data_IF_804379271581
#
_entry.id   IF_804379271581
#
_cell.length_a   1.000
_cell.length_b   1.000
_cell.length_c   1.000
_cell.angle_alpha   90.00
_cell.angle_beta   90.00
_cell.angle_gamma   90.00
#
_symmetry.space_group_name_H-M   'P 1'
#
loop_
_entity.id
_entity.type
_entity.pdbx_description
1 polymer ?
#
# COMPACT_ATOMS: atom_id res chain seq x y z
N UNK A 1 -31.72 -10.05 6.32
CA UNK A 1 -29.96 -10.08 6.47
C UNK A 1 -29.70 -9.20 5.32
N UNK A 2 -29.18 -8.26 4.92
CA UNK A 2 -28.30 -7.20 4.23
C UNK A 2 -27.34 -8.59 2.98
N UNK A 3 -27.98 -7.74 1.87
CA UNK A 3 -27.08 -9.11 0.55
C UNK A 3 -25.93 -7.91 0.74
N UNK A 4 -25.18 -8.54 1.15
CA UNK A 4 -23.57 -8.48 1.31
C UNK A 4 -22.99 -8.08 0.12
N UNK A 5 -23.15 -7.99 -0.92
CA UNK A 5 -23.60 -7.80 -2.74
C UNK A 5 -23.65 -6.28 -3.07
N UNK A 6 -24.91 -6.03 -2.11
CA UNK A 6 -25.09 -4.50 -2.46
C UNK A 6 -24.74 -3.27 -2.33
N UNK A 7 -24.58 -2.25 -2.94
CA UNK A 7 -24.18 -1.25 -2.58
C UNK A 7 -23.64 -0.02 -1.81
N UNK A 8 -23.75 -0.82 -0.47
CA UNK A 8 -23.63 -0.29 0.63
C UNK A 8 -22.44 -1.52 1.32
N UNK A 9 -21.61 -2.92 0.80
CA UNK A 9 -20.44 -3.31 0.88
C UNK A 9 -19.84 -3.59 -0.54
N UNK A 10 -18.62 -3.27 0.22
CA UNK A 10 -17.42 -3.75 -1.08
C UNK A 10 -17.06 -4.90 -0.47
N UNK A 11 -17.17 -5.81 -1.40
CA UNK A 11 -16.50 -7.35 -0.76
C UNK A 11 -15.68 -7.60 -1.86
N UNK A 12 -14.79 -8.55 -1.38
CA UNK A 12 -13.29 -8.89 -2.17
C UNK A 12 -14.38 -10.55 -1.82
N UNK A 13 -13.94 -11.32 -2.99
CA UNK A 13 -14.56 -12.93 -3.05
C UNK A 13 -13.31 -13.84 -3.21
N UNK A 14 -12.76 -14.74 -2.88
CA UNK A 14 -11.87 -15.56 -3.25
C UNK A 14 -12.46 -17.32 -3.60
N UNK A 15 -12.60 -16.91 -4.50
CA UNK A 15 -13.80 -18.23 -5.05
C UNK A 15 -13.03 -19.58 -4.95
N UNK A 16 -11.49 -19.36 -5.27
CA UNK A 16 -10.73 -20.49 -4.84
C UNK A 16 -10.42 -21.14 -3.63
N UNK A 17 -10.65 -20.26 -2.69
CA UNK A 17 -11.35 -20.58 -1.08
C UNK A 17 -12.23 -20.70 -0.72
N UNK A 18 -13.50 -20.91 -1.36
CA UNK A 18 -14.78 -20.55 -0.96
C UNK A 18 -14.74 -19.45 0.21
N UNK A 19 -14.29 -17.95 0.02
CA UNK A 19 -14.62 -17.53 1.05
C UNK A 19 -14.38 -15.85 0.61
N UNK A 20 -14.66 -14.67 1.46
CA UNK A 20 -15.05 -13.76 1.01
C UNK A 20 -14.59 -12.98 2.10
N UNK A 21 -13.99 -11.40 1.80
CA UNK A 21 -13.77 -10.46 3.07
C UNK A 21 -14.88 -9.26 2.53
N UNK A 22 -15.94 -8.56 3.72
CA UNK A 22 -16.44 -7.44 3.08
C UNK A 22 -16.37 -6.21 4.23
N UNK A 23 -16.43 -5.39 4.32
CA UNK A 23 -17.09 -4.09 4.67
C UNK A 23 -17.60 -3.30 4.37
N UNK A 24 -19.12 -2.60 5.46
CA UNK A 24 -19.85 -1.16 4.77
C UNK A 24 -18.80 -0.63 4.83
N UNK A 25 -19.38 -0.29 3.49
CA UNK A 25 -19.09 1.62 3.10
C UNK A 25 -20.10 2.29 2.64
N UNK A 26 -19.74 3.52 3.05
CA UNK A 26 -20.93 4.81 2.69
C UNK A 26 -20.60 5.98 1.67
N UNK A 27 -19.60 5.65 1.35
CA UNK A 27 -18.84 6.51 -0.26
C UNK A 27 -18.25 5.92 -1.24
N UNK A 28 -18.07 5.74 -2.12
CA UNK A 28 -16.88 6.10 -3.05
C UNK A 28 -16.45 7.16 -3.37
N UNK A 29 -15.06 7.38 -2.79
CA UNK A 29 -14.40 8.37 -2.94
C UNK A 29 -13.32 8.76 -4.16
N UNK A 30 -13.23 7.60 -4.27
CA UNK A 30 -12.06 7.08 -5.91
C UNK A 30 -12.02 6.45 -6.93
N UNK A 31 -12.05 6.39 -7.72
CA UNK A 31 -12.47 5.69 -8.77
C UNK A 31 -11.56 5.75 -10.43
N UNK A 32 -10.41 5.26 -10.37
CA UNK A 32 -9.77 5.54 -11.54
C UNK A 32 -9.12 4.55 -12.36
N UNK A 33 -9.11 4.35 -13.36
CA UNK A 33 -8.52 3.59 -13.74
C UNK A 33 -6.93 4.06 -14.16
N UNK A 34 -5.58 3.31 -14.01
CA UNK A 34 -4.86 3.69 -14.21
C UNK A 34 -4.20 3.11 -15.28
N UNK A 35 -3.00 3.04 -16.18
CA UNK A 35 -2.34 2.47 -17.46
C UNK A 35 -1.98 0.94 -16.12
N UNK A 36 -1.90 0.57 -15.58
CA UNK A 36 -1.65 -0.51 -14.92
C UNK A 36 -2.87 -1.43 -13.78
N UNK A 37 -3.37 -0.45 -13.10
CA UNK A 37 -4.55 -1.31 -11.67
C UNK A 37 -5.79 -0.28 -12.12
N UNK A 38 -7.02 -0.62 -11.82
CA UNK A 38 -7.83 -0.24 -11.15
C UNK A 38 -7.86 0.36 -9.49
N UNK A 39 -8.10 1.56 -9.06
CA UNK A 39 -7.93 1.88 -7.94
C UNK A 39 -9.15 2.85 -7.78
N UNK A 40 -9.36 2.38 -6.57
CA UNK A 40 -10.95 2.99 -5.64
C UNK A 40 -10.21 2.87 -4.83
N UNK A 41 -11.14 4.39 -3.98
CA UNK A 41 -11.09 4.64 -2.72
C UNK A 41 -12.77 4.79 -1.61
N UNK A 42 -13.02 4.02 -0.69
CA UNK A 42 -14.24 4.53 -0.25
C UNK A 42 -13.91 4.71 1.28
N UNK A 43 -14.76 5.36 1.69
CA UNK A 43 -15.48 5.79 2.90
C UNK A 43 -15.94 4.87 3.59
N UNK A 44 -15.29 3.87 5.09
CA UNK A 44 -16.47 3.10 5.72
C UNK A 44 -17.01 3.63 6.76
N UNK A 45 -17.85 2.58 7.90
CA UNK A 45 -18.21 3.13 8.65
C UNK A 45 -17.56 2.88 9.56
N UNK A 46 -16.31 2.44 10.00
CA UNK A 46 -15.61 1.96 11.56
C UNK A 46 -14.34 1.39 11.17
N UNK A 47 -13.67 1.40 9.62
CA UNK A 47 -12.14 1.29 9.44
C UNK A 47 -11.88 2.28 8.42
N UNK A 48 -12.40 3.73 8.73
CA UNK A 48 -11.70 4.57 8.17
C UNK A 48 -12.03 4.57 6.69
N UNK A 49 -11.32 5.24 5.44
CA UNK A 49 -10.38 5.31 4.10
C UNK A 49 -10.58 3.76 4.33
N UNK A 50 -10.66 2.83 2.93
CA UNK A 50 -10.32 1.79 2.02
C UNK A 50 -9.93 2.21 0.80
N UNK A 51 -8.59 1.25 0.68
CA UNK A 51 -8.44 1.16 -0.62
C UNK A 51 -8.07 0.13 -1.33
N UNK A 52 -8.24 -0.10 -2.82
CA UNK A 52 -8.45 -1.35 -3.54
C UNK A 52 -8.05 -0.89 -4.72
N UNK A 53 -7.42 -2.20 -5.09
CA UNK A 53 -6.78 -1.79 -6.34
C UNK A 53 -7.06 -3.46 -7.06
N UNK A 54 -7.61 -3.20 -7.70
CA UNK A 54 -8.26 -4.60 -8.88
C UNK A 54 -9.38 -5.13 -8.20
N UNK A 55 -9.99 -4.65 -7.35
CA UNK A 55 -11.08 -5.40 -6.63
C UNK A 55 -10.52 -6.12 -5.39
N UNK A 56 -9.45 -5.79 -5.07
CA UNK A 56 -8.06 -6.85 -4.07
C UNK A 56 -8.29 -5.20 -2.68
N UNK A 57 -8.22 -5.66 -1.59
CA UNK A 57 -8.45 -4.52 0.00
C UNK A 57 -6.81 -4.66 -0.28
N UNK A 58 -6.66 -3.57 0.07
CA UNK A 58 -4.85 -3.18 0.40
C UNK A 58 -4.85 -2.58 1.49
N UNK A 59 -5.31 -1.81 1.60
CA UNK A 59 -5.31 -1.27 3.44
C UNK A 59 -6.74 -0.34 3.52
N UNK A 60 -6.73 -0.35 5.21
CA UNK A 60 -7.63 0.61 5.62
C UNK A 60 -6.84 1.35 6.94
N UNK A 61 -7.44 2.84 6.94
CA UNK A 61 -6.60 3.76 8.51
C UNK A 61 -6.94 2.75 9.22
N UNK A 62 -7.35 2.22 9.50
CA UNK A 62 -7.73 1.73 11.02
C UNK A 62 -6.80 0.18 11.23
N UNK A 63 -6.03 -0.73 10.41
CA UNK A 63 -5.67 -1.73 10.38
C UNK A 63 -4.34 -1.71 9.56
N UNK A 64 -4.23 -1.00 9.10
CA UNK A 64 -2.67 -0.30 7.94
C UNK A 64 -1.47 -0.64 8.75
N UNK A 65 -1.23 -0.69 10.09
CA UNK A 65 -0.33 -0.87 11.08
C UNK A 65 0.61 -2.30 11.20
N UNK A 66 -0.43 -2.89 10.85
CA UNK A 66 -0.16 -4.46 11.03
C UNK A 66 0.35 -5.05 9.93
N UNK A 67 -0.07 -4.20 9.10
CA UNK A 67 0.76 -5.22 7.52
C UNK A 67 2.31 -3.91 7.11
N UNK A 68 2.05 -2.97 7.08
CA UNK A 68 3.43 -1.90 6.97
C UNK A 68 4.52 -2.38 8.41
N UNK A 69 4.10 -2.63 9.55
CA UNK A 69 4.88 -2.80 11.05
C UNK A 69 5.53 -4.65 10.36
N UNK A 70 4.36 -5.56 10.08
CA UNK A 70 5.11 -7.06 10.18
C UNK A 70 5.71 -6.81 8.79
N UNK A 71 5.97 -6.05 7.64
CA UNK A 71 6.84 -6.07 6.87
C UNK A 71 8.35 -5.71 6.52
N UNK A 72 8.21 -4.38 7.61
CA UNK A 72 9.29 -3.90 7.83
C UNK A 72 10.26 -4.07 9.00
N UNK A 73 9.69 -4.60 10.10
CA UNK A 73 9.90 -4.35 11.55
C UNK A 73 10.85 -5.76 11.94
N UNK A 74 10.58 -6.89 11.67
CA UNK A 74 10.97 -8.12 11.47
C UNK A 74 12.67 -8.10 10.59
N UNK A 75 12.50 -7.58 9.19
CA UNK A 75 13.64 -7.68 8.48
C UNK A 75 14.69 -6.94 9.31
N UNK A 76 14.19 -5.91 9.31
CA UNK A 76 15.10 -4.44 9.89
C UNK A 76 15.78 -5.00 11.10
N UNK A 77 14.67 -5.31 12.40
CA UNK A 77 15.38 -5.97 13.43
C UNK A 77 16.46 -7.09 13.67
N UNK A 78 16.54 -7.91 12.15
CA UNK A 78 17.06 -9.02 12.22
C UNK A 78 18.55 -8.76 11.63
N UNK A 79 18.49 -8.08 10.47
CA UNK A 79 19.14 -7.61 9.53
C UNK A 79 20.52 -6.96 10.53
N UNK A 80 22.01 -7.39 10.69
CA UNK A 80 22.79 -6.89 10.93
C UNK A 80 23.64 -5.35 11.25
N UNK A 81 23.60 -4.87 10.01
CA UNK A 81 23.46 -3.50 9.59
C UNK A 81 22.31 -2.88 8.00
N UNK A 82 21.22 -2.58 8.69
CA UNK A 82 20.42 -2.10 7.49
C UNK A 82 20.05 -0.97 7.15
N UNK A 83 21.45 -0.78 6.82
CA UNK A 83 21.91 0.85 6.37
C UNK A 83 20.78 1.22 5.02
N UNK A 84 20.79 0.01 4.22
CA UNK A 84 20.27 0.62 2.84
C UNK A 84 19.16 -0.57 2.34
N UNK A 85 17.78 0.14 2.23
CA UNK A 85 17.01 -0.14 2.23
C UNK A 85 15.86 -0.36 0.96
N UNK A 86 15.50 -1.30 0.11
CA UNK A 86 15.15 -1.13 -1.12
C UNK A 86 13.37 -1.71 -0.69
N UNK A 87 12.62 -1.00 -1.12
CA UNK A 87 10.86 -1.47 -1.32
C UNK A 87 10.40 -1.81 -2.53
N UNK A 88 10.01 -2.68 -3.16
CA UNK A 88 9.32 -3.16 -4.45
C UNK A 88 7.67 -2.94 -4.19
N UNK A 89 7.34 -2.05 -4.81
CA UNK A 89 5.69 -1.80 -4.71
C UNK A 89 5.88 -0.72 -3.71
N UNK A 90 4.79 -0.72 -2.84
CA UNK A 90 4.36 0.41 -1.80
C UNK A 90 4.14 1.44 -1.97
N UNK A 91 2.89 1.95 -2.87
CA UNK A 91 2.57 3.18 -3.62
C UNK A 91 1.94 3.89 -2.19
N UNK A 92 1.92 3.00 -1.58
CA UNK A 92 0.59 4.06 -0.42
C UNK A 92 1.98 4.45 0.91
N UNK A 93 2.88 4.41 0.37
CA UNK A 93 4.59 4.98 1.73
C UNK A 93 4.21 4.40 3.00
N UNK A 94 3.37 3.53 3.21
CA UNK A 94 3.21 2.99 4.78
C UNK A 94 4.58 1.94 5.42
N UNK A 95 4.67 1.10 4.44
CA UNK A 95 6.14 0.79 4.50
C UNK A 95 7.25 1.42 4.55
N UNK A 96 7.44 2.80 3.74
CA UNK A 96 8.56 3.53 3.63
C UNK A 96 8.46 4.22 4.84
N UNK A 97 7.30 4.65 5.39
CA UNK A 97 7.24 5.30 6.97
C UNK A 97 8.03 4.85 8.08
N UNK A 98 7.64 3.34 8.11
CA UNK A 98 8.09 2.20 9.04
C UNK A 98 9.37 1.78 8.89
N UNK A 99 9.67 1.74 7.49
CA UNK A 99 11.67 1.63 7.87
C UNK A 99 12.67 2.66 8.13
N UNK A 100 11.81 3.94 7.64
CA UNK A 100 12.58 5.01 8.32
C UNK A 100 12.48 5.29 9.68
N UNK A 101 11.90 5.02 10.81
CA UNK A 101 11.48 5.11 11.86
C UNK A 101 13.01 4.00 12.41
N UNK A 102 13.49 3.55 11.40
CA UNK A 102 14.78 3.05 12.21
C UNK A 102 15.82 3.93 11.96
N UNK A 103 16.89 4.51 13.08
CA UNK A 103 17.29 5.12 13.13
C UNK A 103 18.79 4.62 12.16
N UNK A 104 19.31 3.57 12.04
CA UNK A 104 20.38 2.88 11.34
C UNK A 104 20.51 3.10 10.06
N UNK A 105 18.82 2.94 9.41
CA UNK A 105 19.04 3.13 8.14
C UNK A 105 19.31 4.46 7.40
N UNK A 106 19.81 4.58 6.13
CA UNK A 106 20.88 5.71 6.00
C UNK A 106 20.53 5.85 4.41
N UNK A 107 19.40 5.09 3.98
CA UNK A 107 19.08 5.17 2.78
C UNK A 107 17.42 4.45 2.47
N UNK A 108 16.42 5.05 1.91
CA UNK A 108 15.64 3.97 1.36
C UNK A 108 15.33 4.55 0.23
N UNK A 109 15.24 3.03 -1.03
CA UNK A 109 14.83 3.46 -2.00
C UNK A 109 13.52 3.08 -2.23
N UNK A 110 12.64 3.41 -2.57
CA UNK A 110 10.77 2.75 -2.97
C UNK A 110 10.93 3.01 -4.17
N UNK A 111 10.24 1.96 -5.20
CA UNK A 111 10.01 1.80 -6.56
C UNK A 111 8.69 1.11 -6.70
N UNK A 112 7.56 1.93 -7.04
CA UNK A 112 6.66 1.68 -7.40
C UNK A 112 6.19 1.64 -9.04
N UNK A 113 5.31 0.46 -9.21
CA UNK A 113 5.01 1.83 -10.70
C UNK A 113 3.72 2.37 -11.39
N UNK A 114 2.92 2.55 -10.18
CA UNK A 114 2.11 3.29 -10.29
C UNK A 114 2.16 4.70 -9.39
N UNK A 115 1.99 5.39 -10.10
CA UNK A 115 2.26 6.80 -9.15
C UNK A 115 0.56 7.39 -8.82
N UNK A 116 -0.25 6.93 -9.50
CA UNK A 116 -1.38 6.97 -8.66
C UNK A 116 -1.82 6.55 -7.20
N UNK A 117 -1.19 5.39 -7.58
CA UNK A 117 -1.18 5.19 -5.63
C UNK A 117 -0.59 5.47 -4.84
N UNK A 118 0.72 6.26 -5.11
CA UNK A 118 0.60 7.52 -4.19
C UNK A 118 -0.02 8.64 -4.08
N UNK A 119 -0.73 9.12 -5.14
CA UNK A 119 -1.54 10.58 -5.09
C UNK A 119 -2.41 10.05 -4.56
N UNK A 120 -3.36 9.12 -4.46
CA UNK A 120 -4.21 8.80 -3.70
C UNK A 120 -4.03 8.94 -2.00
N UNK A 121 -2.89 8.22 -1.46
CA UNK A 121 -2.60 8.08 -0.57
C UNK A 121 -2.17 9.63 -0.09
N UNK A 122 -1.49 10.05 -0.86
CA UNK A 122 -1.21 11.67 -0.25
C UNK A 122 -2.74 12.16 -0.21
N UNK A 123 -3.74 11.98 -0.49
CA UNK A 123 -5.02 12.93 -0.86
C UNK A 123 -5.98 11.73 0.61
N UNK A 124 -5.72 11.04 0.42
CA UNK A 124 -6.52 9.93 1.54
C UNK A 124 -6.19 9.61 2.73
N UNK A 125 -4.62 9.21 2.61
CA UNK A 125 -4.21 8.48 4.02
C UNK A 125 -3.02 9.12 4.63
N UNK A 126 -3.36 10.97 4.65
CA UNK A 126 -1.94 11.61 5.13
C UNK A 126 -0.73 10.92 6.22
N UNK A 127 -1.10 10.18 6.88
CA UNK A 127 -0.75 9.76 7.84
C UNK A 127 0.16 8.85 7.29
N UNK A 128 0.25 7.73 6.13
CA UNK A 128 1.09 6.69 5.78
C UNK A 128 2.06 7.70 4.95
N UNK A 129 2.16 8.82 4.13
CA UNK A 129 2.80 9.83 3.68
C UNK A 129 3.76 10.52 3.95
N UNK A 130 3.60 10.78 5.63
CA UNK A 130 4.67 11.47 6.53
C UNK A 130 5.83 11.75 6.25
N UNK A 131 6.41 10.46 5.68
CA UNK A 131 7.98 10.55 5.44
C UNK A 131 8.35 10.51 4.22
N UNK A 132 7.45 10.58 3.31
CA UNK A 132 7.83 11.06 1.99
C UNK A 132 8.89 12.18 1.68
N UNK A 133 9.12 12.73 2.75
CA UNK A 133 10.20 14.16 2.55
C UNK A 133 11.17 13.74 3.52
N UNK A 134 10.99 12.62 4.09
CA UNK A 134 12.58 12.36 4.48
C UNK A 134 14.07 12.73 3.62
N UNK A 135 15.01 13.04 3.88
CA UNK A 135 15.84 13.33 3.38
C UNK A 135 16.61 11.78 2.82
N UNK A 136 16.22 10.60 3.40
CA UNK A 136 16.90 9.50 3.38
C UNK A 136 15.85 8.34 2.46
N UNK A 137 14.87 9.04 1.75
CA UNK A 137 13.84 8.69 1.05
C UNK A 137 13.63 9.14 -0.38
N UNK A 138 14.03 7.93 -1.62
CA UNK A 138 13.96 8.07 -2.24
C UNK A 138 12.49 7.20 -3.30
N UNK A 139 11.67 7.99 -4.23
CA UNK A 139 10.51 7.37 -4.47
C UNK A 139 10.90 7.40 -6.07
N UNK A 140 10.88 6.05 -6.63
CA UNK A 140 10.87 6.06 -8.00
C UNK A 140 9.84 5.41 -8.52
N UNK A 141 8.90 5.81 -9.56
CA UNK A 141 8.17 5.02 -10.19
C UNK A 141 8.55 4.62 -11.82
N UNK A 142 8.22 3.50 -11.67
CA UNK A 142 9.30 2.52 -12.73
C UNK A 142 8.74 1.18 -12.94
N UNK A 143 8.91 0.50 -13.97
CA UNK A 143 8.68 -1.22 -13.46
C UNK A 143 10.48 -1.68 -12.81
N UNK A 144 10.48 -2.24 -12.24
CA UNK A 144 11.56 -2.63 -11.73
C UNK A 144 12.12 -3.67 -13.14
N UNK A 145 11.33 -4.43 -13.86
CA UNK A 145 11.77 -5.14 -14.46
C UNK A 145 12.74 -4.89 -15.83
N UNK A 146 12.25 -3.60 -16.23
CA UNK A 146 13.09 -3.12 -17.17
C UNK A 146 14.50 -2.25 -17.01
N UNK A 147 14.18 -1.89 -15.36
CA UNK A 147 15.08 -1.21 -14.89
C UNK A 147 16.56 -2.20 -14.18
N UNK A 148 16.43 -3.44 -13.89
CA UNK A 148 17.72 -4.41 -13.20
C UNK A 148 17.79 -5.04 -14.37
N UNK A 149 19.48 -5.26 -14.19
CA UNK A 149 20.11 -5.95 -15.36
C UNK A 149 19.44 -7.70 -14.99
N UNK A 150 18.91 -8.44 -15.88
CA UNK A 150 18.43 -9.73 -15.69
C UNK A 150 19.32 -10.72 -15.31
N UNK A 151 19.82 -11.51 -14.72
CA UNK A 151 20.78 -12.24 -14.25
C UNK A 151 21.07 -13.28 -14.99
N UNK A 152 20.19 -13.15 -16.18
CA UNK A 152 20.81 -14.00 -17.69
C UNK A 152 21.70 -13.27 -18.30
N UNK A 153 21.68 -11.97 -18.41
CA UNK A 153 22.22 -11.24 -19.78
C UNK A 153 24.04 -11.08 -19.14
#
# INVERSE_FOLDING_TARGET
MSDLRDEQWFTEVFDSHGSAFSLKVSEKLLDVQSPYQHLEVYATETYGNLMVLDGCVMLTDRDNFLYHEMIAHPALFTHQDPKRVVIIGGGDCGTLKEVLRHPDVEKVTQIDIDEEVTKAAERFFPELVEANGDPRAELLFACLLYTSPSPRD
#
